data_IF_474041012637
#
_entry.id   IF_474041012637
#
_cell.length_a   1.000
_cell.length_b   1.000
_cell.length_c   1.000
_cell.angle_alpha   90.00
_cell.angle_beta   90.00
_cell.angle_gamma   90.00
#
_symmetry.space_group_name_H-M   'P 1'
#
loop_
_entity.id
_entity.type
_entity.pdbx_description
1 polymer ?
#
# COMPACT_ATOMS: atom_id res chain seq x y z
N UNK A 1 55.67 16.03 -8.01
CA UNK A 1 54.88 17.43 -8.10
C UNK A 1 53.86 17.21 -9.25
N UNK A 2 52.52 17.13 -8.97
CA UNK A 2 51.93 17.48 -7.78
C UNK A 2 50.65 16.25 -7.87
N UNK A 3 50.40 15.74 -6.61
CA UNK A 3 49.42 14.80 -6.03
C UNK A 3 48.23 15.58 -6.02
N UNK A 4 47.37 15.48 -6.92
CA UNK A 4 45.95 16.55 -7.10
C UNK A 4 45.16 15.57 -6.20
N UNK A 5 45.29 16.31 -5.14
CA UNK A 5 44.36 15.90 -3.59
C UNK A 5 42.64 15.65 -4.35
N UNK A 6 42.60 14.38 -4.10
CA UNK A 6 40.79 14.50 -3.69
C UNK A 6 40.24 15.18 -3.05
N UNK A 7 39.24 16.31 -3.50
CA UNK A 7 38.85 16.88 -2.29
C UNK A 7 37.84 15.99 -1.66
N UNK A 8 37.54 15.93 -0.16
CA UNK A 8 36.41 15.52 0.10
C UNK A 8 35.25 15.79 -0.27
N UNK A 9 34.29 14.96 -0.98
CA UNK A 9 33.04 15.19 -1.31
C UNK A 9 32.32 15.61 -0.17
N UNK A 10 32.05 16.94 -0.34
CA UNK A 10 31.33 17.60 0.69
C UNK A 10 29.88 17.12 0.82
N UNK A 11 29.48 16.45 2.10
CA UNK A 11 28.06 15.52 1.85
C UNK A 11 27.09 16.21 1.33
N UNK A 12 26.57 16.28 0.39
CA UNK A 12 25.36 17.00 -0.24
C UNK A 12 23.86 17.32 1.20
N UNK A 13 24.02 18.60 1.39
CA UNK A 13 22.70 18.73 1.96
C UNK A 13 21.62 19.33 1.55
N UNK A 14 20.83 17.58 1.57
CA UNK A 14 19.31 17.74 0.78
C UNK A 14 18.74 19.41 1.19
N UNK A 15 18.28 19.87 0.42
CA UNK A 15 16.81 20.92 0.41
C UNK A 15 15.91 20.24 1.24
N UNK A 16 14.90 21.54 1.78
CA UNK A 16 13.53 21.07 2.51
C UNK A 16 12.57 20.83 1.35
N UNK A 17 12.73 20.80 0.18
CA UNK A 17 11.88 20.32 -1.25
C UNK A 17 12.54 18.73 -1.85
N UNK A 18 13.80 18.20 -1.63
CA UNK A 18 14.24 17.41 -2.25
C UNK A 18 13.57 16.55 -0.42
N UNK A 19 14.17 16.72 0.32
CA UNK A 19 13.53 15.61 1.43
C UNK A 19 12.14 15.79 1.37
N UNK A 20 11.32 16.33 1.30
CA UNK A 20 9.95 15.99 1.22
C UNK A 20 9.48 15.38 -0.19
N UNK A 21 10.18 15.42 -1.05
CA UNK A 21 10.35 14.33 -2.08
C UNK A 21 10.43 13.19 -2.10
N UNK A 22 11.50 12.60 -1.38
CA UNK A 22 11.96 11.46 -1.08
C UNK A 22 10.91 10.92 -0.07
N UNK A 23 10.60 11.98 0.88
CA UNK A 23 9.79 11.42 2.11
C UNK A 23 8.32 10.71 1.28
N UNK A 24 7.78 11.41 0.34
CA UNK A 24 6.38 11.17 -0.24
C UNK A 24 6.71 9.65 -1.32
N UNK A 25 8.18 9.48 -1.71
CA UNK A 25 8.41 8.21 -2.77
C UNK A 25 8.18 7.35 -1.69
N UNK A 26 8.60 7.46 -0.40
CA UNK A 26 8.83 6.66 0.63
C UNK A 26 7.55 5.93 1.34
N UNK A 27 6.40 7.15 1.34
CA UNK A 27 5.23 7.09 1.64
C UNK A 27 4.58 5.65 0.36
N UNK A 28 4.46 6.67 -0.85
CA UNK A 28 4.25 5.59 -2.30
C UNK A 28 4.64 4.48 -2.00
N UNK A 29 5.90 4.10 -1.75
CA UNK A 29 6.65 3.14 -1.95
C UNK A 29 5.73 1.68 -0.82
N UNK A 30 5.69 2.82 0.35
CA UNK A 30 4.83 1.62 1.66
C UNK A 30 3.72 1.16 1.14
N UNK A 31 2.77 2.20 0.32
CA UNK A 31 1.51 1.84 -0.19
C UNK A 31 0.82 1.32 -1.26
N UNK A 32 2.06 1.22 -2.07
CA UNK A 32 2.26 -0.13 -3.16
C UNK A 32 2.68 -1.13 -2.18
N UNK A 33 3.77 -1.48 -1.62
CA UNK A 33 4.11 -2.29 -1.02
C UNK A 33 2.79 -3.32 -0.26
N UNK A 34 1.80 -2.15 0.53
CA UNK A 34 0.92 -2.74 1.13
C UNK A 34 -0.03 -4.38 0.08
N UNK A 35 -0.64 -3.02 -0.96
CA UNK A 35 -1.16 -3.33 -2.26
C UNK A 35 -0.80 -5.05 -2.95
N UNK A 36 0.59 -4.66 -2.91
CA UNK A 36 1.64 -5.54 -4.21
C UNK A 36 2.08 -6.54 -3.39
N UNK A 37 2.38 -6.71 -2.18
CA UNK A 37 2.97 -7.78 -1.49
C UNK A 37 2.17 -9.06 -0.90
N UNK A 38 0.71 -8.48 -0.89
CA UNK A 38 -0.33 -9.97 -1.43
C UNK A 38 -0.20 -10.48 -2.47
N UNK A 39 -0.01 -10.45 -3.54
CA UNK A 39 0.08 -10.96 -5.08
C UNK A 39 1.37 -11.66 -5.25
N UNK A 40 2.43 -11.65 -4.54
CA UNK A 40 3.58 -12.29 -4.57
C UNK A 40 4.55 -11.24 -5.47
N UNK A 41 4.28 -9.94 -5.52
CA UNK A 41 5.64 -9.39 -6.33
C UNK A 41 6.61 -8.60 -5.21
N UNK A 42 7.60 -8.24 -5.67
CA UNK A 42 8.97 -8.45 -4.91
C UNK A 42 9.45 -7.48 -5.32
N UNK A 43 9.18 -6.21 -5.98
CA UNK A 43 9.05 -5.14 -5.79
C UNK A 43 9.10 -4.13 -6.95
N UNK A 44 9.70 -3.19 -7.43
CA UNK A 44 9.45 -1.94 -8.41
C UNK A 44 10.51 -2.37 -9.32
N UNK A 45 9.86 -1.64 -10.80
CA UNK A 45 10.69 -1.45 -12.03
C UNK A 45 10.58 0.07 -11.49
N UNK A 46 11.99 0.76 -12.05
CA UNK A 46 11.81 2.37 -12.61
C UNK A 46 12.27 2.67 -13.47
N UNK A 47 11.91 2.67 -14.36
CA UNK A 47 12.51 3.16 -15.73
C UNK A 47 13.55 4.72 -15.50
N UNK A 48 14.92 4.49 -15.61
CA UNK A 48 15.46 5.47 -15.20
C UNK A 48 15.87 6.33 -16.78
N UNK A 49 15.55 7.33 -16.83
CA UNK A 49 15.71 8.03 -18.12
C UNK A 49 16.95 8.72 -18.21
N UNK A 50 17.98 8.72 -17.58
CA UNK A 50 19.27 9.01 -17.80
C UNK A 50 20.54 7.87 -18.22
N UNK A 51 20.47 6.98 -17.36
CA UNK A 51 20.69 6.17 -18.26
C UNK A 51 19.80 5.13 -19.51
N UNK A 52 18.70 5.55 -19.39
CA UNK A 52 17.77 4.44 -20.75
C UNK A 52 17.49 3.05 -20.08
N UNK A 53 17.53 2.45 -18.97
CA UNK A 53 17.83 1.44 -18.60
C UNK A 53 17.06 1.13 -17.24
N UNK A 54 16.31 0.06 -17.27
CA UNK A 54 15.30 -0.16 -16.15
C UNK A 54 15.95 -1.16 -15.05
N UNK A 55 15.87 -0.31 -13.37
CA UNK A 55 16.27 -0.74 -12.55
C UNK A 55 15.56 -1.24 -11.88
N UNK A 56 15.24 -2.00 -11.27
CA UNK A 56 14.79 -3.83 -10.11
C UNK A 56 14.94 -3.42 -9.31
N UNK A 57 14.29 -2.88 -8.14
CA UNK A 57 14.15 -2.61 -6.52
C UNK A 57 13.55 -3.87 -6.30
N UNK A 58 13.95 -4.41 -5.02
CA UNK A 58 12.92 -5.02 -4.35
C UNK A 58 12.60 -4.25 -2.92
N UNK A 59 11.31 -4.46 -2.49
CA UNK A 59 10.98 -3.39 -1.52
C UNK A 59 11.68 -2.73 -0.15
N UNK A 60 12.51 -3.78 0.03
CA UNK A 60 13.35 -3.45 0.98
C UNK A 60 14.45 -3.00 0.64
N UNK A 61 15.07 -3.16 -0.43
CA UNK A 61 16.25 -2.37 -0.98
C UNK A 61 16.06 -1.44 -1.57
N UNK A 62 14.67 -0.91 -2.03
CA UNK A 62 14.11 0.99 -2.19
C UNK A 62 14.33 1.20 -1.01
N UNK A 63 12.89 0.94 -0.08
CA UNK A 63 13.46 1.82 1.13
C UNK A 63 14.63 2.23 1.60
N UNK A 64 15.27 0.95 1.99
CA UNK A 64 16.93 1.30 2.70
C UNK A 64 17.59 1.99 1.80
N UNK A 65 17.76 2.87 0.65
CA UNK A 65 18.10 3.11 -0.22
C UNK A 65 17.33 4.92 -0.50
N UNK A 66 16.14 4.90 -0.27
CA UNK A 66 15.27 6.21 0.26
C UNK A 66 15.65 6.72 1.05
N UNK A 67 15.36 5.62 2.38
CA UNK A 67 15.82 5.89 3.70
C UNK A 67 17.46 6.75 4.22
N UNK A 68 18.51 5.92 3.31
CA UNK A 68 19.95 6.75 3.05
C UNK A 68 19.65 8.04 2.73
N UNK A 69 19.09 7.87 1.35
CA UNK A 69 19.19 9.63 1.00
C UNK A 69 18.39 10.43 1.96
N UNK A 70 17.44 10.31 2.60
CA UNK A 70 17.46 11.10 3.24
C UNK A 70 18.20 11.37 4.64
N UNK A 71 19.39 10.80 4.82
CA UNK A 71 20.25 10.43 5.64
C UNK A 71 21.66 11.36 5.54
N UNK A 72 22.39 10.97 4.31
CA UNK A 72 22.93 11.66 3.44
C UNK A 72 23.18 12.04 2.47
N UNK A 73 22.03 12.48 1.91
CA UNK A 73 22.23 13.16 1.04
C UNK A 73 22.31 12.46 -0.72
N UNK A 74 22.82 11.42 -0.24
CA UNK A 74 23.45 10.31 -1.63
C UNK A 74 22.49 9.15 -1.99
N UNK A 75 22.50 8.64 -2.88
CA UNK A 75 22.00 7.47 -3.27
C UNK A 75 22.80 6.05 -3.30
N UNK A 76 22.55 5.32 -2.67
CA UNK A 76 23.63 4.09 -2.57
C UNK A 76 22.88 3.60 -4.18
N UNK A 77 24.36 3.13 -4.52
CA UNK A 77 24.72 2.03 -5.67
C UNK A 77 24.43 0.50 -5.03
N UNK A 78 23.28 -0.22 -5.78
CA UNK A 78 23.35 -1.22 -5.64
C UNK A 78 23.84 -2.34 -6.54
N UNK A 79 23.96 -3.52 -6.52
CA UNK A 79 24.74 -4.49 -7.52
C UNK A 79 23.50 -4.85 -8.51
N UNK A 80 23.06 -4.80 -9.83
CA UNK A 80 21.97 -5.17 -10.83
C UNK A 80 21.44 -6.71 -10.24
N UNK A 81 20.37 -7.30 -9.60
CA UNK A 81 20.25 -8.58 -9.93
C UNK A 81 20.42 -9.26 -10.98
N UNK A 82 20.82 -10.63 -10.16
CA UNK A 82 20.99 -11.75 -11.40
C UNK A 82 20.03 -12.45 -11.56
N UNK A 83 19.43 -12.93 -12.69
CA UNK A 83 18.80 -13.47 -13.06
C UNK A 83 17.03 -13.03 -13.02
N UNK A 84 16.70 -11.89 -13.35
CA UNK A 84 15.81 -10.68 -12.99
C UNK A 84 14.46 -11.86 -13.38
N UNK A 85 13.09 -12.16 -12.85
CA UNK A 85 11.88 -12.36 -13.45
C UNK A 85 11.17 -10.87 -13.36
N UNK A 86 11.25 -10.32 -13.96
CA UNK A 86 10.71 -9.39 -14.69
C UNK A 86 8.89 -9.70 -14.17
N UNK A 87 8.17 -10.43 -13.99
CA UNK A 87 6.84 -10.83 -14.08
C UNK A 87 6.74 -10.38 -12.38
N UNK A 88 7.79 -10.82 -11.32
CA UNK A 88 7.58 -10.36 -9.93
C UNK A 88 8.38 -8.86 -9.65
N UNK A 89 8.06 -8.25 -10.52
CA UNK A 89 8.18 -6.43 -10.66
C UNK A 89 7.21 -5.42 -10.86
N UNK A 90 6.40 -5.08 -10.30
CA UNK A 90 5.66 -3.69 -11.06
C UNK A 90 6.39 -2.35 -11.65
N UNK A 91 5.30 -1.92 -12.74
CA UNK A 91 6.11 -0.29 -13.13
C UNK A 91 5.93 0.19 -11.31
N UNK A 92 6.77 1.17 -11.43
CA UNK A 92 6.67 2.40 -10.61
C UNK A 92 5.84 3.32 -10.73
N UNK A 93 5.32 4.09 -12.01
CA UNK A 93 4.12 4.72 -12.57
C UNK A 93 3.14 3.99 -12.33
N UNK A 94 2.95 2.65 -12.65
CA UNK A 94 1.94 2.31 -12.38
C UNK A 94 1.20 2.04 -11.40
N UNK A 95 1.96 1.42 -10.22
CA UNK A 95 1.69 1.15 -9.24
C UNK A 95 1.34 2.37 -8.39
N UNK A 96 1.96 3.73 -8.70
CA UNK A 96 1.33 4.79 -7.87
C UNK A 96 0.11 5.11 -8.25
N UNK A 97 -0.09 5.14 -9.83
CA UNK A 97 -1.49 5.13 -10.22
C UNK A 97 -2.61 4.69 -9.95
N UNK A 98 -1.74 3.21 -9.60
CA UNK A 98 -2.92 1.90 -8.83
C UNK A 98 -3.59 2.60 -7.67
N UNK A 99 -2.61 2.92 -6.95
CA UNK A 99 -2.94 3.19 -5.42
C UNK A 99 -3.81 4.55 -5.36
N UNK A 100 -3.54 5.18 -5.62
CA UNK A 100 -3.95 6.40 -5.99
C UNK A 100 -5.76 6.38 -6.28
N UNK A 101 -5.76 5.38 -7.43
CA UNK A 101 -7.17 5.15 -7.74
C UNK A 101 -8.18 4.30 -6.97
N UNK A 102 -7.35 3.45 -6.24
CA UNK A 102 -7.85 3.06 -4.59
C UNK A 102 -7.91 3.76 -3.61
N UNK A 103 -7.19 4.39 -3.87
CA UNK A 103 -7.64 5.47 -2.35
C UNK A 103 -8.52 7.09 -2.86
N UNK A 104 -8.85 7.39 -3.99
CA UNK A 104 -10.10 8.04 -4.54
C UNK A 104 -11.43 7.17 -4.42
N UNK A 105 -11.19 5.93 -4.47
CA UNK A 105 -12.30 4.82 -4.65
C UNK A 105 -12.74 4.70 -3.44
N UNK A 106 -11.62 4.60 -2.62
CA UNK A 106 -12.11 4.57 -1.13
C UNK A 106 -12.23 3.20 -0.85
N UNK A 107 -11.41 2.45 -1.66
CA UNK A 107 -11.08 0.43 -1.95
C UNK A 107 -10.00 -0.33 -0.93
N UNK A 108 -9.38 0.36 -0.55
CA UNK A 108 -7.72 0.79 0.25
C UNK A 108 -7.88 -0.98 1.23
N UNK A 109 -7.39 -1.93 0.96
CA UNK A 109 -6.63 -3.06 1.59
C UNK A 109 -6.91 -2.92 2.75
N UNK A 110 -6.50 -2.13 3.40
CA UNK A 110 -6.28 -1.87 4.83
C UNK A 110 -7.93 -1.25 5.48
N UNK A 111 -8.91 -0.56 4.65
CA UNK A 111 -10.39 -0.01 5.50
C UNK A 111 -10.91 -1.05 5.66
N UNK A 112 -10.73 -1.83 6.62
CA UNK A 112 -11.60 -2.76 6.84
C UNK A 112 -12.60 -2.41 7.89
N UNK A 113 -13.92 -2.93 7.58
CA UNK A 113 -15.28 -2.80 8.62
C UNK A 113 -14.83 -3.45 9.89
N UNK A 114 -14.25 -3.40 11.15
CA UNK A 114 -13.80 -3.66 12.24
C UNK A 114 -15.50 -4.27 13.05
N UNK A 115 -15.83 -5.46 13.28
CA UNK A 115 -16.68 -6.05 14.26
C UNK A 115 -16.46 -6.58 15.21
N UNK A 116 -16.41 -6.13 16.41
CA UNK A 116 -16.12 -6.91 17.83
C UNK A 116 -17.27 -7.45 18.26
N UNK A 117 -18.54 -7.32 18.29
CA UNK A 117 -19.54 -8.11 18.84
C UNK A 117 -20.70 -8.30 17.51
N UNK A 118 -21.31 -8.95 17.92
CA UNK A 118 -22.37 -9.76 16.80
C UNK A 118 -24.09 -9.12 16.98
N UNK A 119 -24.00 -7.52 16.36
CA UNK A 119 -25.00 -6.80 16.44
C UNK A 119 -26.72 -7.33 16.87
N UNK A 120 -27.31 -9.08 16.01
CA UNK A 120 -27.90 -9.89 17.00
C UNK A 120 -27.82 -10.41 18.13
N UNK A 121 -27.18 -11.03 18.74
CA UNK A 121 -26.75 -11.86 19.94
C UNK A 121 -25.84 -11.39 20.69
N UNK A 122 -25.44 -10.33 20.46
CA UNK A 122 -24.07 -9.49 21.41
C UNK A 122 -23.09 -10.54 21.66
N UNK A 123 -22.58 -11.36 20.82
CA UNK A 123 -21.63 -11.94 21.48
C UNK A 123 -20.14 -11.57 21.31
N UNK A 124 -19.17 -11.29 21.99
CA UNK A 124 -18.34 -10.53 21.16
C UNK A 124 -17.09 -11.64 20.83
N UNK A 125 -16.28 -11.09 20.05
CA UNK A 125 -15.43 -11.90 19.11
C UNK A 125 -14.66 -11.12 18.45
N UNK A 126 -13.24 -11.56 18.16
CA UNK A 126 -11.98 -11.35 17.10
C UNK A 126 -11.95 -10.48 15.65
N UNK A 127 -11.47 -9.60 15.18
CA UNK A 127 -11.86 -8.90 14.37
C UNK A 127 -12.29 -9.35 12.54
N UNK A 128 -11.94 -10.75 12.78
CA UNK A 128 -11.54 -11.42 11.64
C UNK A 128 -12.91 -12.54 11.55
N UNK A 129 -13.62 -12.55 11.90
CA UNK A 129 -14.85 -13.97 11.91
C UNK A 129 -15.59 -13.42 11.00
N UNK A 130 -15.79 -14.37 10.01
CA UNK A 130 -16.74 -14.25 8.54
C UNK A 130 -18.30 -14.72 9.27
N UNK A 131 -18.22 -15.57 10.58
CA UNK A 131 -19.39 -15.25 11.38
C UNK A 131 -19.20 -15.63 12.35
N UNK A 132 -20.16 -15.41 12.59
CA UNK A 132 -20.82 -15.02 14.63
C UNK A 132 -20.48 -16.25 15.16
N UNK A 133 -19.85 -16.61 16.12
CA UNK A 133 -19.55 -18.08 16.68
C UNK A 133 -20.66 -18.46 17.52
N UNK A 134 -21.31 -17.50 17.64
CA UNK A 134 -22.64 -17.73 19.06
C UNK A 134 -23.88 -18.53 17.95
N UNK A 135 -24.13 -17.30 17.52
CA UNK A 135 -25.37 -17.58 16.62
C UNK A 135 -25.26 -17.89 14.88
N UNK A 136 -24.24 -17.91 14.44
CA UNK A 136 -24.00 -18.60 12.79
C UNK A 136 -24.08 -17.74 12.01
N UNK A 137 -24.73 -16.36 12.05
CA UNK A 137 -25.10 -15.12 11.28
C UNK A 137 -23.69 -14.63 10.55
N UNK A 138 -24.21 -14.56 8.90
CA UNK A 138 -22.92 -14.14 8.33
C UNK A 138 -22.73 -12.35 9.08
N UNK A 139 -21.31 -12.19 9.28
CA UNK A 139 -20.93 -10.76 9.48
C UNK A 139 -20.46 -10.22 8.25
N UNK A 140 -20.12 -10.66 7.45
CA UNK A 140 -20.27 -10.41 6.05
C UNK A 140 -21.36 -9.39 5.46
N UNK A 141 -22.38 -9.61 5.46
CA UNK A 141 -23.75 -8.48 5.27
C UNK A 141 -23.82 -8.14 6.72
N UNK A 142 -23.09 -8.20 7.22
CA UNK A 142 -23.39 -6.64 8.42
C UNK A 142 -21.77 -5.63 7.78
N UNK A 143 -21.12 -6.25 7.73
CA UNK A 143 -19.69 -4.77 7.33
C UNK A 143 -20.18 -4.50 6.25
N UNK A 144 -21.22 -5.25 5.13
CA UNK A 144 -21.53 -4.49 3.50
C UNK A 144 -23.15 -3.21 4.21
N UNK A 145 -23.82 -3.69 5.06
CA UNK A 145 -24.77 -2.87 5.66
C UNK A 145 -23.91 -1.52 6.17
N UNK A 146 -23.05 -1.23 6.96
CA UNK A 146 -22.44 -0.63 7.28
C UNK A 146 -21.46 0.39 6.96
N UNK A 147 -20.85 -0.49 5.53
CA UNK A 147 -20.10 0.29 4.33
C UNK A 147 -21.21 1.37 3.32
N UNK A 148 -22.28 0.70 3.12
CA UNK A 148 -23.57 1.04 2.52
C UNK A 148 -23.92 2.72 3.17
N UNK A 149 -24.17 2.64 4.25
CA UNK A 149 -25.01 3.48 5.17
C UNK A 149 -23.93 4.50 5.30
N UNK A 150 -22.32 4.10 5.80
CA UNK A 150 -21.20 4.93 5.23
C UNK A 150 -20.83 5.74 4.40
N UNK A 151 -21.44 5.60 3.26
CA UNK A 151 -21.60 6.22 1.84
C UNK A 151 -22.68 6.61 1.84
N UNK A 152 -23.71 6.98 2.42
CA UNK A 152 -24.68 7.85 2.82
C UNK A 152 -26.03 7.27 2.17
N UNK A 153 -26.18 6.12 1.65
CA UNK A 153 -27.69 5.47 0.98
C UNK A 153 -28.42 4.98 2.28
N UNK A 154 -29.30 5.37 2.10
CA UNK A 154 -30.99 5.20 3.00
C UNK A 154 -30.97 3.95 3.40
N UNK A 155 -31.30 3.86 4.77
CA UNK A 155 -31.28 2.27 5.51
C UNK A 155 -32.38 1.55 4.95
N UNK A 156 -33.16 2.11 5.20
CA UNK A 156 -34.30 1.18 4.60
C UNK A 156 -34.40 0.44 3.03
N UNK A 157 -33.33 1.45 1.78
CA UNK A 157 -33.10 1.36 0.72
C UNK A 157 -32.19 -0.25 1.10
N UNK A 158 -30.74 -0.09 1.88
CA UNK A 158 -29.79 -1.14 1.89
C UNK A 158 -31.05 -1.91 2.80
N UNK A 159 -31.04 -2.39 3.69
CA UNK A 159 -32.17 -3.51 4.14
C UNK A 159 -32.44 -4.19 3.05
N UNK A 160 -33.43 -2.97 2.35
CA UNK A 160 -34.22 -3.88 0.89
C UNK A 160 -33.71 -4.51 -0.21
N UNK A 161 -32.42 -4.12 -0.18
CA UNK A 161 -31.01 -4.52 -0.81
C UNK A 161 -30.05 -5.80 -0.51
N UNK A 162 -30.42 -5.60 0.97
CA UNK A 162 -29.81 -6.99 1.55
C UNK A 162 -30.36 -8.21 1.41
N UNK A 163 -31.56 -8.05 1.94
CA UNK A 163 -32.84 -8.79 1.99
C UNK A 163 -32.99 -9.17 0.37
N UNK A 164 -32.66 -9.15 -0.65
CA UNK A 164 -32.91 -9.26 -2.26
C UNK A 164 -31.85 -10.14 -2.58
N UNK A 165 -30.82 -10.08 -1.55
CA UNK A 165 -29.34 -10.77 -2.08
C UNK A 165 -29.48 -11.67 -1.57
N UNK A 166 -30.46 -12.33 -0.31
CA UNK A 166 -30.25 -13.29 0.63
C UNK A 166 -29.95 -12.86 1.59
N UNK A 167 -29.41 -11.97 1.86
CA UNK A 167 -29.03 -11.77 3.48
C UNK A 167 -30.07 -11.70 4.72
N UNK A 168 -30.94 -12.45 4.71
CA UNK A 168 -32.07 -12.34 5.85
C UNK A 168 -31.42 -12.80 7.29
N UNK A 169 -31.91 -12.12 8.26
CA UNK A 169 -32.89 -11.19 8.18
C UNK A 169 -31.99 -9.51 8.55
N UNK A 170 -32.03 -8.82 8.00
CA UNK A 170 -31.14 -7.33 7.85
C UNK A 170 -32.52 -6.00 8.20
#
# INVERSE_FOLDING_TARGET
>A
MEDERNEPDQPYELTAEERRDIQADLDDLASMRSVFSTQSVKGVVIACQECGANHFYEWELLRDNLEHMLRSGEPRMHEPAFDIAEEEYIQWDYGKGYVDALTDTGLEPERRIELTRCPWCQFPFAEDHAFCPRCGRSMGAVRLYQELIGKGMDERDVRALLVRAGFEPF
#
